data_IF_012817883051
#
_entry.id   IF_012817883051
#
_cell.length_a   1.000
_cell.length_b   1.000
_cell.length_c   1.000
_cell.angle_alpha   90.00
_cell.angle_beta   90.00
_cell.angle_gamma   90.00
#
_symmetry.space_group_name_H-M   'P 1'
#
loop_
_entity.id
_entity.type
_entity.pdbx_description
1 polymer ?
#
# COMPACT_ATOMS: atom_id res chain seq x y z
N UNK A 1 7.36 -17.77 -8.63
CA UNK A 1 6.25 -18.43 -7.81
C UNK A 1 5.07 -18.52 -8.77
N UNK A 2 4.32 -19.39 -8.55
CA UNK A 2 2.67 -19.65 -9.33
C UNK A 2 1.92 -20.14 -8.53
N UNK A 3 2.51 -20.97 -7.42
CA UNK A 3 1.13 -21.28 -6.48
C UNK A 3 0.95 -20.55 -5.91
N UNK A 4 -0.51 -21.10 -4.91
CA UNK A 4 -1.03 -20.23 -3.91
C UNK A 4 0.02 -20.96 -2.50
N UNK A 5 0.13 -19.57 -1.89
CA UNK A 5 0.68 -20.18 -0.49
C UNK A 5 0.04 -19.76 0.82
N UNK A 6 -0.01 -20.35 1.60
CA UNK A 6 -0.64 -20.62 2.79
C UNK A 6 0.17 -20.70 4.01
N UNK A 7 0.28 -19.50 4.81
CA UNK A 7 1.14 -19.86 6.16
C UNK A 7 0.74 -19.28 7.38
N UNK A 8 1.36 -18.86 7.98
CA UNK A 8 1.17 -18.27 9.64
C UNK A 8 1.78 -17.14 9.96
N UNK A 9 3.29 -17.26 9.91
CA UNK A 9 4.36 -15.84 9.77
C UNK A 9 5.17 -16.54 8.51
N UNK A 10 5.77 -15.10 8.40
CA UNK A 10 6.99 -14.98 6.72
C UNK A 10 6.55 -15.83 5.60
N UNK A 11 5.30 -15.11 5.48
CA UNK A 11 4.81 -16.13 4.32
C UNK A 11 5.35 -14.99 3.33
N UNK A 12 5.55 -16.01 2.63
CA UNK A 12 6.22 -15.11 0.96
C UNK A 12 6.51 -16.01 -0.23
N UNK A 13 5.55 -15.89 -1.57
CA UNK A 13 5.30 -16.68 -2.72
C UNK A 13 6.90 -17.21 -3.44
N UNK A 14 7.64 -16.17 -2.98
CA UNK A 14 9.31 -16.22 -3.82
C UNK A 14 9.91 -17.52 -2.22
N UNK A 15 9.89 -16.59 -0.97
CA UNK A 15 10.92 -17.10 -0.08
C UNK A 15 10.03 -16.39 1.63
N UNK A 16 9.66 -16.80 2.43
CA UNK A 16 9.41 -16.98 3.33
C UNK A 16 10.03 -15.51 3.87
N UNK A 17 11.75 -16.37 4.43
CA UNK A 17 12.54 -15.18 5.43
C UNK A 17 13.76 -15.24 4.49
N UNK A 18 14.56 -14.10 4.10
CA UNK A 18 15.09 -13.84 2.89
C UNK A 18 16.64 -12.88 3.34
N UNK A 19 17.95 -13.94 3.84
CA UNK A 19 19.11 -13.58 3.74
C UNK A 19 20.09 -13.45 2.42
N UNK A 20 19.66 -13.86 1.49
CA UNK A 20 20.38 -13.26 0.47
C UNK A 20 19.99 -12.57 -0.33
N UNK A 21 20.80 -12.38 -1.91
CA UNK A 21 20.22 -11.08 -3.06
C UNK A 21 19.50 -11.75 -3.58
N UNK A 22 18.08 -11.32 -3.36
CA UNK A 22 16.98 -11.55 -4.97
C UNK A 22 17.06 -10.66 -5.95
N UNK A 23 17.23 -11.57 -7.50
CA UNK A 23 17.61 -10.73 -9.06
C UNK A 23 16.71 -11.61 -9.91
N UNK A 24 15.57 -10.58 -10.50
CA UNK A 24 14.91 -10.91 -11.66
C UNK A 24 14.22 -12.13 -11.51
N UNK A 25 13.54 -12.01 -10.31
CA UNK A 25 12.44 -13.10 -9.49
C UNK A 25 10.95 -12.39 -9.76
N UNK A 26 9.80 -13.35 -9.90
CA UNK A 26 8.66 -12.87 -10.36
C UNK A 26 7.70 -14.11 -8.98
N UNK A 27 6.51 -13.58 -8.60
CA UNK A 27 5.77 -13.79 -7.92
C UNK A 27 4.39 -13.74 -8.35
N UNK A 28 2.97 -14.97 -8.78
CA UNK A 28 2.13 -14.70 -9.78
C UNK A 28 0.79 -15.42 -8.58
N UNK A 29 1.22 -16.12 -7.63
CA UNK A 29 0.29 -16.73 -7.34
C UNK A 29 0.29 -16.46 -5.24
N UNK A 30 -1.58 -16.27 -5.31
CA UNK A 30 -1.88 -15.77 -3.79
C UNK A 30 -1.11 -16.40 -2.64
N UNK A 31 -1.34 -15.28 -2.11
CA UNK A 31 -0.53 -15.37 -0.86
C UNK A 31 -1.13 -15.41 0.26
N UNK A 32 -1.36 -16.00 1.70
CA UNK A 32 -2.13 -15.71 2.44
C UNK A 32 -0.85 -16.05 3.74
N UNK A 33 -1.15 -15.05 4.88
CA UNK A 33 -0.45 -15.17 6.04
C UNK A 33 -1.03 -14.77 7.18
N UNK A 34 -0.46 -14.49 8.25
CA UNK A 34 -0.77 -14.28 9.43
C UNK A 34 0.17 -12.14 9.37
N UNK A 35 1.35 -13.16 9.96
CA UNK A 35 2.42 -12.23 9.75
C UNK A 35 3.42 -12.22 9.29
N UNK A 36 3.98 -10.75 8.73
CA UNK A 36 5.05 -10.62 7.90
C UNK A 36 4.73 -11.34 6.68
N UNK A 37 4.04 -10.80 6.14
CA UNK A 37 3.09 -11.63 4.31
C UNK A 37 3.62 -10.74 3.10
N UNK A 38 4.39 -10.99 2.37
CA UNK A 38 4.62 -10.63 0.99
C UNK A 38 4.05 -11.29 -0.34
N UNK A 39 3.89 -11.06 -1.21
CA UNK A 39 3.67 -11.63 -2.39
C UNK A 39 4.77 -11.87 -3.02
N UNK A 40 5.95 -11.49 -2.68
CA UNK A 40 7.52 -12.02 -2.99
C UNK A 40 8.37 -12.34 -1.96
N UNK A 41 8.62 -11.68 -0.94
CA UNK A 41 8.81 -12.19 0.31
C UNK A 41 8.44 -11.49 1.95
N UNK A 42 8.33 -12.74 2.40
CA UNK A 42 7.59 -12.08 3.81
C UNK A 42 8.47 -11.52 4.54
N UNK A 43 10.01 -11.32 4.67
CA UNK A 43 10.79 -10.85 5.29
C UNK A 43 12.06 -10.75 4.63
N UNK A 44 12.73 -9.74 4.36
CA UNK A 44 14.38 -9.83 3.67
C UNK A 44 14.86 -8.74 4.57
N UNK A 45 16.26 -9.02 4.67
CA UNK A 45 17.07 -8.49 5.43
C UNK A 45 18.60 -7.23 4.35
N UNK A 46 18.07 -8.29 2.87
CA UNK A 46 19.31 -8.27 1.83
C UNK A 46 18.77 -7.78 0.71
N UNK A 47 19.38 -7.31 -0.23
CA UNK A 47 19.22 -6.83 -1.58
C UNK A 47 18.26 -7.42 -2.39
N UNK A 48 16.95 -6.56 -3.05
CA UNK A 48 15.70 -7.81 -3.91
C UNK A 48 15.53 -6.27 -5.28
N UNK A 49 16.31 -6.91 -6.52
CA UNK A 49 15.83 -6.04 -7.45
C UNK A 49 15.38 -6.40 -9.07
N UNK A 50 15.00 -5.47 -9.37
CA UNK A 50 14.86 -6.53 -10.99
C UNK A 50 13.59 -7.59 -10.60
N UNK A 51 12.39 -7.23 -9.61
CA UNK A 51 11.21 -8.49 -9.22
C UNK A 51 10.42 -7.82 -9.22
N UNK A 52 9.44 -8.81 -9.43
CA UNK A 52 7.57 -8.40 -8.81
C UNK A 52 6.96 -9.35 -8.47
N UNK A 53 5.54 -9.27 -8.03
CA UNK A 53 4.87 -9.76 -7.45
C UNK A 53 3.21 -9.04 -8.06
N UNK A 54 2.42 -10.22 -8.40
CA UNK A 54 1.15 -9.96 -8.63
C UNK A 54 0.18 -10.52 -8.36
N UNK A 55 0.10 -11.59 -7.66
CA UNK A 55 -0.91 -12.54 -6.57
C UNK A 55 -1.41 -11.44 -6.22
N UNK A 56 -3.09 -11.88 -5.63
CA UNK A 56 -3.73 -11.15 -4.36
C UNK A 56 -2.56 -11.75 -3.02
N UNK A 57 -2.31 -10.56 -2.04
CA UNK A 57 -2.31 -10.70 -0.70
C UNK A 57 -2.93 -10.42 0.24
N UNK A 58 -2.80 -11.45 1.32
CA UNK A 58 -3.96 -11.63 2.33
C UNK A 58 -3.10 -11.07 4.06
N UNK A 59 -3.19 -10.51 5.06
CA UNK A 59 -2.42 -11.06 5.54
C UNK A 59 -3.22 -10.36 6.95
N UNK A 60 -2.70 -10.62 7.93
CA UNK A 60 -3.09 -10.02 9.44
C UNK A 60 -2.29 -9.00 9.77
N UNK A 61 -0.78 -8.71 10.27
CA UNK A 61 0.03 -7.71 10.15
C UNK A 61 1.27 -7.43 9.64
N UNK A 62 1.33 -6.31 9.27
CA UNK A 62 3.14 -6.08 8.34
C UNK A 62 2.47 -6.95 7.01
N UNK A 63 1.85 -6.28 6.30
CA UNK A 63 1.37 -6.92 5.18
C UNK A 63 2.03 -6.37 3.72
N UNK A 64 2.63 -6.72 2.64
CA UNK A 64 3.26 -5.85 1.48
C UNK A 64 2.64 -6.56 0.26
N UNK A 65 2.17 -5.64 -0.75
CA UNK A 65 2.50 -6.56 -2.29
C UNK A 65 3.45 -6.78 -2.52
N UNK A 66 4.77 -6.74 -2.39
CA UNK A 66 6.06 -7.18 -2.32
C UNK A 66 6.45 -7.91 -1.43
N UNK A 67 6.29 -6.96 -0.46
CA UNK A 67 7.85 -7.55 0.73
C UNK A 67 7.03 -7.17 2.22
N UNK A 68 6.69 -8.38 2.49
CA UNK A 68 6.30 -8.24 4.40
C UNK A 68 6.81 -6.64 5.17
N UNK A 69 8.38 -7.50 5.47
CA UNK A 69 9.20 -6.39 6.52
C UNK A 69 10.80 -6.78 5.25
N UNK A 70 11.20 -5.15 5.39
CA UNK A 70 12.11 -5.15 4.73
C UNK A 70 13.21 -4.03 5.27
N UNK A 71 14.54 -5.03 6.20
CA UNK A 71 15.59 -4.24 6.53
C UNK A 71 16.93 -3.93 5.42
N UNK A 72 16.69 -4.18 4.06
CA UNK A 72 17.43 -4.47 3.48
C UNK A 72 17.15 -3.45 2.03
N UNK A 73 17.44 -3.50 0.36
CA UNK A 73 17.96 -2.68 -0.19
C UNK A 73 16.48 -3.05 -1.48
N UNK A 74 15.39 -2.19 -1.54
CA UNK A 74 14.73 -2.56 -2.53
C UNK A 74 15.18 -1.78 -4.46
N UNK A 75 15.02 -2.17 -4.86
CA UNK A 75 15.44 -1.46 -6.23
C UNK A 75 14.53 -2.24 -7.30
N UNK A 76 14.18 -0.98 -8.13
CA UNK A 76 13.50 -1.70 -9.72
C UNK A 76 12.43 -2.41 -9.63
N UNK A 77 11.60 -2.87 -8.87
CA UNK A 77 10.72 -3.51 -8.64
C UNK A 77 9.47 -3.36 -8.33
N UNK A 78 8.04 -4.39 -8.53
CA UNK A 78 7.29 -3.66 -8.78
C UNK A 78 6.11 -4.64 -8.35
N UNK A 79 4.99 -4.35 -7.55
CA UNK A 79 3.91 -4.91 -7.15
C UNK A 79 1.91 -4.35 -7.98
N UNK A 80 1.34 -5.47 -8.21
CA UNK A 80 0.58 -4.87 -9.30
C UNK A 80 -0.91 -5.69 -8.18
N UNK A 81 -1.25 -6.73 -7.23
CA UNK A 81 -1.58 -7.69 -6.58
C UNK A 81 -2.50 -6.80 -5.42
N UNK A 82 -3.93 -6.97 -5.12
CA UNK A 82 -4.60 -6.32 -4.22
C UNK A 82 -3.89 -6.95 -2.93
N UNK A 83 -3.94 -6.24 -1.97
CA UNK A 83 -3.58 -5.98 -0.63
C UNK A 83 -4.47 -6.04 0.30
N UNK A 84 -4.50 -6.86 1.09
CA UNK A 84 -5.53 -7.12 2.30
C UNK A 84 -4.96 -7.29 3.67
N UNK A 85 -5.30 -6.28 5.06
CA UNK A 85 -4.57 -6.47 6.03
C UNK A 85 -5.93 -6.36 6.97
N UNK A 86 -6.03 -7.23 7.95
CA UNK A 86 -6.38 -7.06 8.90
C UNK A 86 -6.27 -5.88 10.52
N UNK A 87 -5.24 -5.94 10.51
CA UNK A 87 -4.26 -4.90 11.35
C UNK A 87 -3.06 -3.95 11.21
N UNK A 88 -2.12 -3.65 11.65
CA UNK A 88 -1.27 -2.89 11.54
C UNK A 88 -0.28 -2.88 10.42
N UNK A 89 0.12 -1.96 9.66
CA UNK A 89 1.22 -1.81 8.84
C UNK A 89 1.21 -2.61 7.75
N UNK A 90 -0.11 -1.75 6.33
CA UNK A 90 -0.43 -2.32 5.69
C UNK A 90 0.04 -1.67 4.35
N UNK A 91 0.90 -2.14 3.44
CA UNK A 91 1.37 -1.40 2.25
C UNK A 91 1.03 -1.92 0.71
N UNK A 92 0.96 -1.19 -0.23
CA UNK A 92 0.96 -1.62 -1.44
C UNK A 92 2.17 -2.23 -2.13
N UNK A 93 3.26 -1.75 -1.23
CA UNK A 93 4.45 -2.57 -2.04
C UNK A 93 5.30 -3.33 -1.17
N UNK A 94 5.27 -2.36 0.31
CA UNK A 94 5.92 -3.21 1.60
C UNK A 94 5.07 -2.66 2.54
N UNK A 95 4.53 -3.82 3.54
CA UNK A 95 4.51 -3.66 5.01
C UNK A 95 4.87 -2.56 5.57
N UNK A 96 6.38 -2.81 6.01
CA UNK A 96 6.99 -2.35 6.88
C UNK A 96 8.53 -2.10 6.40
N UNK A 97 8.75 -0.86 6.20
CA UNK A 97 10.61 -0.60 5.78
C UNK A 97 10.99 0.13 6.82
N UNK A 98 12.57 -0.40 7.17
CA UNK A 98 13.56 0.11 7.67
C UNK A 98 14.57 0.24 6.48
N UNK A 99 14.83 -0.68 5.81
CA UNK A 99 15.84 -0.43 4.50
C UNK A 99 15.50 0.91 3.45
N UNK A 100 16.11 0.57 2.11
CA UNK A 100 16.00 1.49 1.16
C UNK A 100 15.09 0.98 -0.05
N UNK A 101 14.40 2.16 -0.38
CA UNK A 101 13.28 1.78 -1.85
C UNK A 101 13.50 2.83 -2.78
N UNK A 102 14.25 2.31 -3.59
CA UNK A 102 14.25 3.01 -4.91
C UNK A 102 13.82 2.55 -6.10
N UNK A 103 13.61 3.63 -6.97
CA UNK A 103 12.70 3.30 -8.30
C UNK A 103 11.53 2.47 -8.46
N UNK A 104 11.13 2.04 -7.33
CA UNK A 104 9.83 1.10 -7.32
C UNK A 104 8.42 1.12 -7.45
N UNK A 105 7.57 0.91 -7.70
CA UNK A 105 5.83 1.38 -7.72
C UNK A 105 4.81 -0.21 -7.38
N UNK A 106 3.67 0.79 -6.75
CA UNK A 106 3.16 -0.42 -6.64
C UNK A 106 1.45 0.29 -7.30
N UNK A 107 0.60 -0.95 -7.75
CA UNK A 107 -0.50 -0.47 -8.24
C UNK A 107 -2.12 -0.82 -7.86
N UNK A 108 -1.89 -2.03 -7.32
CA UNK A 108 -3.04 -3.00 -6.61
C UNK A 108 -3.35 -2.09 -5.51
N UNK A 109 -4.81 -2.62 -5.20
CA UNK A 109 -6.09 -2.05 -4.18
C UNK A 109 -5.62 -2.09 -2.69
N UNK A 110 -5.05 -1.12 -2.18
CA UNK A 110 -4.96 -1.15 -0.60
C UNK A 110 -5.90 -1.31 0.44
N UNK A 111 -6.31 -2.77 1.38
CA UNK A 111 -7.10 -2.48 2.59
C UNK A 111 -6.93 -2.80 3.54
N UNK A 112 -6.72 -1.84 4.51
CA UNK A 112 -5.99 -2.19 5.76
C UNK A 112 -7.26 -1.54 7.24
N UNK A 113 -6.58 -1.70 8.52
CA UNK A 113 -7.50 -1.49 9.19
C UNK A 113 -6.36 -0.33 9.86
N UNK A 114 -5.63 -0.09 9.87
CA UNK A 114 -4.32 0.58 10.74
C UNK A 114 -2.79 1.29 9.99
N UNK A 115 -2.75 2.14 10.29
CA UNK A 115 -1.07 2.28 9.06
C UNK A 115 -1.15 1.88 7.96
N UNK A 116 -1.96 2.20 7.02
CA UNK A 116 -2.41 1.88 5.30
C UNK A 116 -1.77 2.75 4.88
N UNK A 117 -0.52 2.40 3.78
CA UNK A 117 0.05 3.02 2.71
C UNK A 117 -0.23 2.89 1.42
N UNK A 118 0.13 3.03 0.16
CA UNK A 118 -0.55 2.92 -1.26
C UNK A 118 1.05 2.04 -1.01
N UNK A 119 1.70 2.62 -0.89
CA UNK A 119 3.43 2.21 -1.20
C UNK A 119 3.80 1.40 -0.10
N UNK A 120 4.26 2.32 1.42
CA UNK A 120 4.20 1.54 2.66
C UNK A 120 3.82 1.77 3.51
N UNK A 121 3.36 1.22 4.01
CA UNK A 121 2.73 1.15 5.28
C UNK A 121 3.13 1.27 6.46
N UNK A 122 4.20 1.42 7.17
CA UNK A 122 5.18 2.22 8.21
C UNK A 122 6.59 2.17 7.54
N UNK A 123 7.04 3.37 7.39
CA UNK A 123 8.51 3.65 7.07
C UNK A 123 9.62 4.77 7.80
N UNK A 124 10.61 3.68 8.65
CA UNK A 124 11.74 4.39 9.32
C UNK A 124 13.19 4.37 8.15
N UNK A 125 13.05 3.88 7.14
CA UNK A 125 13.99 4.22 5.89
C UNK A 125 13.99 5.26 5.08
N UNK A 126 14.52 4.74 4.03
CA UNK A 126 14.55 6.08 3.10
C UNK A 126 13.83 5.05 1.72
N UNK A 127 13.13 6.22 1.00
CA UNK A 127 12.64 6.03 -0.01
C UNK A 127 12.47 7.05 -0.46
N UNK A 128 12.99 6.78 -2.06
CA UNK A 128 13.28 7.64 -3.35
C UNK A 128 12.66 7.25 -4.57
N UNK A 129 12.19 8.11 -5.90
CA UNK A 129 11.73 7.83 -7.16
C UNK A 129 10.66 6.81 -7.17
N UNK A 130 9.95 6.26 -6.13
CA UNK A 130 8.85 5.26 -5.69
C UNK A 130 7.38 5.45 -5.56
N UNK A 131 6.61 4.89 -6.34
CA UNK A 131 4.89 5.41 -6.20
C UNK A 131 3.97 4.78 -6.24
N UNK A 132 3.24 4.68 -5.57
CA UNK A 132 1.90 3.97 -5.70
C UNK A 132 0.74 4.91 -6.18
N UNK A 133 -0.14 3.75 -7.35
CA UNK A 133 -1.33 4.48 -7.86
C UNK A 133 -2.55 3.61 -7.51
N UNK A 134 -2.61 2.52 -6.77
CA UNK A 134 -3.71 1.98 -6.19
C UNK A 134 -4.87 2.51 -5.16
N UNK A 135 -5.99 2.60 -5.38
CA UNK A 135 -6.57 2.90 -4.07
C UNK A 135 -6.24 2.96 -2.74
N UNK A 136 -6.61 3.59 -1.48
CA UNK A 136 -6.05 3.15 -0.74
C UNK A 136 -7.59 2.96 0.42
N UNK A 137 -7.65 2.05 1.25
CA UNK A 137 -8.85 2.12 2.22
C UNK A 137 -8.36 2.18 3.43
N UNK A 138 -8.62 2.20 4.88
CA UNK A 138 -8.12 2.22 5.50
C UNK A 138 -9.19 2.62 6.71
N UNK A 139 -9.91 1.59 7.59
CA UNK A 139 -10.54 1.40 8.55
C UNK A 139 -11.12 2.50 9.69
N UNK A 140 -9.74 2.54 10.03
CA UNK A 140 -9.50 3.06 11.33
C UNK A 140 -9.49 4.94 10.99
N UNK A 141 -9.09 5.72 9.76
CA UNK A 141 -8.74 7.11 9.39
C UNK A 141 -10.15 7.54 8.78
N UNK A 142 -10.99 7.13 8.78
CA UNK A 142 -12.28 7.96 8.72
C UNK A 142 -12.59 9.35 9.71
N UNK A 143 -12.27 10.13 9.84
CA UNK A 143 -12.36 11.65 10.18
C UNK A 143 -13.57 11.75 9.77
N UNK A 144 -14.63 11.54 10.20
CA UNK A 144 -16.30 11.96 9.86
C UNK A 144 -16.03 13.26 9.68
N UNK A 145 -15.31 14.36 10.12
CA UNK A 145 -14.71 15.76 9.59
C UNK A 145 -14.81 15.43 7.84
N UNK A 146 -14.13 14.37 6.96
CA UNK A 146 -13.69 14.74 5.75
C UNK A 146 -15.08 14.81 4.74
N UNK A 147 -15.77 13.87 5.79
CA UNK A 147 -17.26 14.22 4.85
C UNK A 147 -18.46 15.39 4.71
N UNK A 148 -17.48 16.27 5.98
CA UNK A 148 -18.72 17.26 6.39
C UNK A 148 -17.92 19.01 5.41
N UNK A 149 -16.71 18.30 5.32
CA UNK A 149 -15.77 19.53 4.53
C UNK A 149 -16.18 19.31 3.26
N UNK A 150 -16.47 18.58 2.48
CA UNK A 150 -16.81 18.59 0.96
C UNK A 150 -18.63 18.74 0.97
N UNK A 151 -19.06 18.13 1.84
CA UNK A 151 -20.50 18.93 1.82
C UNK A 151 -21.07 20.32 2.17
N UNK A 152 -20.01 20.92 3.35
CA UNK A 152 -19.94 22.38 3.53
C UNK A 152 -19.36 23.32 1.87
N UNK A 153 -18.65 22.78 1.57
CA UNK A 153 -17.92 23.20 0.41
C UNK A 153 -18.98 24.18 -0.63
N UNK A 154 -19.55 22.71 -0.91
CA UNK A 154 -20.30 22.90 -2.49
C UNK A 154 -21.66 23.65 -1.87
N UNK A 155 -22.40 23.44 -0.72
CA UNK A 155 -23.39 24.56 0.18
C UNK A 155 -22.94 25.52 0.18
N UNK A 156 -21.62 26.31 0.53
CA UNK A 156 -21.36 27.95 0.33
C UNK A 156 -21.15 28.25 -0.91
N UNK A 157 -20.97 27.30 -2.18
CA UNK A 157 -20.49 27.77 -2.98
C UNK A 157 -22.31 28.02 -3.60
N UNK A 158 -23.13 27.51 -3.61
CA UNK A 158 -24.55 27.63 -4.28
C UNK A 158 -24.69 28.79 -3.25
N UNK A 159 -24.50 29.31 -2.31
CA UNK A 159 -25.24 30.52 -1.19
C UNK A 159 -24.68 31.84 -1.85
N UNK A 160 -23.40 31.34 -1.93
CA UNK A 160 -22.33 32.91 -2.87
C UNK A 160 -23.05 33.31 -4.06
N UNK A 161 -23.39 31.71 -4.76
CA UNK A 161 -23.70 31.67 -6.13
C UNK A 161 -25.33 32.69 -5.98
N UNK A 162 -26.07 32.23 -5.56
CA UNK A 162 -27.73 32.36 -5.11
C UNK A 162 -27.48 34.00 -4.83
N UNK A 163 -26.57 34.44 -3.64
CA UNK A 163 -26.68 35.75 -3.21
C UNK A 163 -25.47 36.63 -4.48
N UNK A 164 -25.50 36.32 -4.90
CA UNK A 164 -24.91 37.27 -6.41
C UNK A 164 -25.51 37.54 -7.47
N UNK A 165 -26.45 36.55 -7.76
CA UNK A 165 -27.17 36.65 -8.23
C UNK A 165 -28.41 37.69 -8.16
N UNK A 166 -29.05 37.23 -6.79
CA UNK A 166 -30.29 38.15 -6.09
C UNK A 166 -29.96 39.52 -5.99
N UNK A 167 -28.11 39.86 -5.68
CA UNK A 167 -27.68 41.26 -6.10
C UNK A 167 -27.91 41.68 -7.39
N UNK A 168 -27.56 41.47 -8.44
CA UNK A 168 -27.87 41.38 -9.58
C UNK A 168 -29.03 41.67 -10.29
N UNK A 169 -30.07 41.11 -9.53
CA UNK A 169 -31.58 41.06 -10.42
C UNK A 169 -32.07 42.26 -9.42
N UNK A 170 -31.56 43.00 -8.19
CA UNK A 170 -31.76 43.91 -7.47
C UNK A 170 -31.45 45.20 -7.99
N UNK A 171 -30.50 45.26 -8.77
CA UNK A 171 -29.42 46.45 -8.74
C UNK A 171 -29.83 46.73 -10.67
N UNK A 172 -30.71 46.19 -11.27
CA UNK A 172 -31.43 46.72 -12.37
C UNK A 172 -32.81 46.90 -12.87
#
# INVERSE_FOLDING_TARGET
STGTVTGISYVGGFVGNNGETITNSFSTGNVTGGDYVGGLVGESYETITNSSSTGTVTGSSTVGGLVGSNSGTITNTYSTGNVTGSSDYVGGFVGTSYGTITNSSSTGTVTGSSSVGGLVGDSSGTITNSSSTGTVTGSNNVQPEQLLVLVMSVVLLEIMAKQLLTHFLLGM
#
